data_IF_026566129099
#
_entry.id   IF_026566129099
#
_cell.length_a   1.000
_cell.length_b   1.000
_cell.length_c   1.000
_cell.angle_alpha   90.00
_cell.angle_beta   90.00
_cell.angle_gamma   90.00
#
_symmetry.space_group_name_H-M   'P 1'
#
loop_
_entity.id
_entity.type
_entity.pdbx_description
1 polymer ?
#
# COMPACT_ATOMS: atom_id res chain seq x y z
N UNK A 1 -3.68 -15.59 -19.55
CA UNK A 1 -2.28 -15.51 -20.98
C UNK A 1 -2.46 -17.51 -21.42
N UNK A 2 -2.72 -17.09 -22.50
CA UNK A 2 -2.39 -18.64 -22.81
C UNK A 2 -0.80 -19.13 -22.40
N UNK A 3 -0.29 -18.61 -22.37
CA UNK A 3 1.16 -19.61 -21.87
C UNK A 3 0.87 -19.52 -20.44
N UNK A 4 -0.08 -19.19 -19.39
CA UNK A 4 -0.19 -19.21 -17.79
C UNK A 4 -1.60 -20.08 -17.42
N UNK A 5 -2.55 -19.34 -17.79
CA UNK A 5 -4.22 -20.28 -17.59
C UNK A 5 -4.34 -21.07 -18.58
N UNK A 6 -4.32 -20.85 -19.63
CA UNK A 6 -4.85 -21.40 -21.05
C UNK A 6 -3.95 -22.84 -21.12
N UNK A 7 -2.93 -22.59 -20.87
CA UNK A 7 -2.39 -24.34 -21.32
C UNK A 7 -2.48 -25.04 -20.17
N UNK A 8 -2.73 -24.31 -19.00
CA UNK A 8 -2.72 -24.93 -17.75
C UNK A 8 -4.29 -25.67 -17.47
N UNK A 9 -4.97 -25.43 -17.86
CA UNK A 9 -6.56 -25.29 -18.34
C UNK A 9 -6.62 -27.20 -19.35
N UNK A 10 -5.75 -27.20 -20.34
CA UNK A 10 -6.06 -28.19 -21.44
C UNK A 10 -4.92 -29.64 -20.97
N UNK A 11 -3.99 -29.31 -20.10
CA UNK A 11 -3.43 -30.35 -19.48
C UNK A 11 -3.53 -31.36 -18.43
N UNK A 12 -2.94 -32.06 -18.57
CA UNK A 12 -3.27 -33.30 -17.34
C UNK A 12 -2.64 -32.76 -16.34
N UNK A 13 -1.37 -33.25 -16.23
CA UNK A 13 -0.54 -32.88 -15.52
C UNK A 13 0.31 -31.83 -15.32
N UNK A 14 -0.04 -31.23 -14.20
CA UNK A 14 -0.33 -29.65 -13.81
C UNK A 14 0.42 -29.58 -12.84
N UNK A 15 1.90 -28.30 -12.17
CA UNK A 15 2.52 -28.13 -11.13
C UNK A 15 2.42 -26.66 -11.28
N UNK A 16 2.88 -26.64 -9.79
CA UNK A 16 4.01 -25.18 -9.52
C UNK A 16 5.58 -26.21 -9.31
N UNK A 17 6.53 -24.76 -10.06
CA UNK A 17 8.02 -24.96 -10.25
C UNK A 17 7.82 -24.46 -8.58
N UNK A 18 8.98 -25.05 -8.39
CA UNK A 18 9.53 -24.54 -7.20
C UNK A 18 9.91 -23.41 -6.75
N UNK A 19 10.02 -22.43 -7.56
CA UNK A 19 9.85 -20.61 -7.08
C UNK A 19 8.29 -20.19 -6.61
N UNK A 20 7.34 -20.47 -7.71
CA UNK A 20 6.40 -20.48 -7.84
C UNK A 20 5.35 -20.79 -6.23
N UNK A 21 6.20 -22.57 -6.12
CA UNK A 21 5.57 -23.17 -4.12
C UNK A 21 5.79 -22.31 -3.31
N UNK A 22 7.61 -22.00 -3.25
CA UNK A 22 8.41 -21.04 -2.38
C UNK A 22 7.85 -19.91 -2.01
N UNK A 23 6.75 -19.33 -2.97
CA UNK A 23 6.59 -17.72 -3.13
C UNK A 23 5.29 -17.89 -2.52
N UNK A 24 4.46 -18.61 -3.33
CA UNK A 24 3.20 -18.97 -2.47
C UNK A 24 3.09 -19.56 -0.89
N UNK A 25 3.94 -20.45 -0.37
CA UNK A 25 4.31 -20.62 0.85
C UNK A 25 4.61 -19.37 1.94
N UNK A 26 5.13 -18.60 1.11
CA UNK A 26 6.09 -17.21 1.75
C UNK A 26 4.43 -16.60 2.19
N UNK A 27 3.79 -16.28 1.13
CA UNK A 27 2.71 -15.04 0.90
C UNK A 27 1.36 -16.14 1.65
N UNK A 28 0.98 -17.37 2.16
CA UNK A 28 0.31 -17.84 2.81
C UNK A 28 0.55 -17.91 4.32
N UNK A 29 1.85 -17.81 4.85
CA UNK A 29 2.31 -17.81 5.63
C UNK A 29 2.16 -16.86 6.55
N UNK A 30 2.37 -15.32 5.91
CA UNK A 30 2.18 -13.84 6.35
C UNK A 30 0.78 -13.68 6.12
N UNK A 31 -0.29 -14.09 5.42
CA UNK A 31 -1.79 -13.63 5.06
C UNK A 31 -2.75 -14.74 5.84
N UNK A 32 -2.34 -16.06 6.28
CA UNK A 32 -3.35 -16.88 6.84
C UNK A 32 -2.90 -16.78 8.48
N UNK A 33 -1.61 -17.28 8.52
CA UNK A 33 -1.17 -16.95 9.80
C UNK A 33 -0.24 -16.37 10.56
N UNK A 34 -0.23 -15.07 10.57
CA UNK A 34 0.99 -14.57 10.69
C UNK A 34 1.40 -14.60 11.80
N UNK A 35 2.49 -14.51 12.39
CA UNK A 35 2.86 -13.84 13.73
C UNK A 35 2.67 -12.74 13.65
N UNK A 36 2.06 -12.60 15.42
CA UNK A 36 1.59 -11.03 15.97
C UNK A 36 2.66 -10.05 16.63
N UNK A 37 2.93 -8.39 16.24
CA UNK A 37 2.37 -8.10 15.34
C UNK A 37 2.51 -8.11 14.18
N UNK A 38 1.68 -8.27 13.31
CA UNK A 38 1.55 -8.16 11.61
C UNK A 38 1.59 -6.13 11.05
N UNK A 39 3.00 -6.09 10.67
CA UNK A 39 2.71 -4.63 10.06
C UNK A 39 3.15 -4.92 8.77
N UNK A 40 2.36 -4.14 7.68
CA UNK A 40 2.36 -3.93 6.46
C UNK A 40 2.93 -2.52 6.32
N UNK A 41 3.79 -2.40 5.52
CA UNK A 41 3.99 -0.96 4.84
C UNK A 41 3.36 -1.27 3.37
N UNK A 42 3.04 -0.09 3.05
CA UNK A 42 2.99 0.56 1.84
C UNK A 42 3.50 1.93 1.34
N UNK A 43 4.06 2.22 0.28
CA UNK A 43 4.94 3.20 -0.64
C UNK A 43 3.93 3.47 -1.57
N UNK A 44 4.00 4.45 -2.24
CA UNK A 44 3.40 4.17 -3.81
C UNK A 44 2.98 6.05 -3.94
N UNK A 45 2.74 6.72 -5.25
CA UNK A 45 2.54 7.98 -5.76
C UNK A 45 1.09 8.34 -5.64
N UNK A 46 -0.06 7.55 -5.64
CA UNK A 46 -1.33 7.29 -5.90
C UNK A 46 -2.06 6.41 -4.57
N UNK A 47 -2.86 6.78 -4.34
CA UNK A 47 -3.82 5.79 -3.31
C UNK A 47 -4.96 5.07 -3.96
N UNK A 48 -5.54 5.95 -5.23
CA UNK A 48 -6.19 5.31 -6.19
C UNK A 48 -6.29 4.04 -6.75
N UNK A 49 -4.02 3.16 -7.26
CA UNK A 49 -3.68 2.32 -7.11
C UNK A 49 -3.97 1.14 -6.58
N UNK A 50 -3.51 1.91 -5.09
CA UNK A 50 -3.37 0.82 -3.95
C UNK A 50 -4.77 0.65 -3.20
N UNK A 51 -5.86 1.10 -3.50
CA UNK A 51 -6.78 1.36 -2.26
C UNK A 51 -7.35 -0.03 -1.99
N UNK A 52 -7.63 -1.35 -2.91
CA UNK A 52 -7.95 -2.56 -3.37
C UNK A 52 -6.58 -3.37 -2.25
N UNK A 53 -5.56 -3.23 -1.77
CA UNK A 53 -4.44 -3.87 -1.23
C UNK A 53 -4.57 -2.96 0.32
N UNK A 54 -4.99 -2.13 0.41
CA UNK A 54 -4.73 -0.96 1.43
C UNK A 54 -6.28 -1.72 2.40
N UNK A 55 -7.65 -2.29 1.65
CA UNK A 55 -8.86 -2.65 2.27
C UNK A 55 -8.29 -4.52 2.83
N UNK A 56 -7.61 -4.51 1.55
CA UNK A 56 -7.21 -6.59 1.63
C UNK A 56 -6.95 -6.43 3.34
N UNK A 57 -5.42 -5.63 3.52
CA UNK A 57 -4.46 -5.56 4.18
C UNK A 57 -5.15 -5.30 5.93
N UNK A 58 -5.89 -4.22 5.70
CA UNK A 58 -6.31 -4.06 7.08
C UNK A 58 -7.47 -4.81 7.91
N UNK A 59 -7.93 -5.64 6.90
CA UNK A 59 -8.56 -7.06 7.39
C UNK A 59 -7.84 -7.76 8.66
N UNK A 60 -6.24 -7.99 7.85
CA UNK A 60 -5.46 -8.72 8.16
C UNK A 60 -4.25 -8.19 8.87
N UNK A 61 -4.02 -7.12 9.25
CA UNK A 61 -2.50 -6.10 9.61
C UNK A 61 -3.09 -6.07 11.11
N UNK A 62 -1.94 -5.69 12.34
CA UNK A 62 -2.25 -5.04 13.11
C UNK A 62 -1.97 -3.35 12.80
N UNK A 63 -1.11 -3.14 12.21
CA UNK A 63 -0.90 -1.75 11.86
C UNK A 63 -0.51 -1.73 10.33
N UNK A 64 -1.05 -0.69 9.42
CA UNK A 64 -0.76 -0.26 8.52
C UNK A 64 0.29 1.13 8.06
N UNK A 65 1.75 1.11 7.44
CA UNK A 65 2.48 2.24 7.69
C UNK A 65 1.95 2.21 6.34
N UNK A 66 1.67 4.08 5.71
CA UNK A 66 1.56 4.65 4.58
C UNK A 66 2.61 5.18 3.99
N UNK A 67 3.66 5.13 3.31
CA UNK A 67 4.40 6.68 2.96
C UNK A 67 4.33 6.52 1.56
N UNK A 68 4.97 7.46 1.18
CA UNK A 68 5.25 8.38 -0.52
C UNK A 68 4.13 9.49 -0.71
N UNK A 69 3.54 9.60 -1.97
CA UNK A 69 2.88 10.57 -2.47
C UNK A 69 1.44 10.17 -2.00
N UNK A 70 1.18 8.55 -1.49
CA UNK A 70 -0.21 8.49 -1.29
C UNK A 70 -0.29 9.06 0.36
N UNK A 71 0.48 8.91 1.32
CA UNK A 71 0.89 9.78 2.25
C UNK A 71 0.26 10.98 2.34
N UNK A 72 0.36 11.83 1.62
CA UNK A 72 0.14 12.96 1.37
C UNK A 72 -1.43 13.53 1.37
N UNK A 73 -1.71 12.46 0.28
CA UNK A 73 -3.61 12.41 -0.35
C UNK A 73 -4.09 12.22 1.56
N UNK A 74 -3.49 11.35 2.28
CA UNK A 74 -4.36 11.08 3.54
C UNK A 74 -4.07 12.55 4.30
N UNK A 75 -2.56 12.98 4.77
CA UNK A 75 -3.10 13.85 5.37
C UNK A 75 -3.89 15.26 4.88
N UNK A 76 -3.52 15.52 3.74
CA UNK A 76 -4.68 16.70 3.30
C UNK A 76 -5.87 15.87 3.52
N UNK A 77 -6.73 14.84 3.44
CA UNK A 77 -7.50 14.43 3.69
C UNK A 77 -7.76 14.64 5.13
N UNK A 78 -6.90 14.48 6.09
CA UNK A 78 -6.77 14.81 7.60
C UNK A 78 -6.78 16.56 7.74
N UNK A 79 -6.98 17.18 7.04
CA UNK A 79 -7.10 18.93 6.25
C UNK A 79 -5.35 19.42 6.77
N UNK A 80 -4.47 18.75 7.29
CA UNK A 80 -3.05 18.99 7.21
C UNK A 80 -2.68 20.06 5.64
N UNK A 81 -2.10 20.74 6.00
CA UNK A 81 -0.78 21.54 5.18
C UNK A 81 0.00 20.74 3.86
N UNK A 82 -0.38 20.57 3.08
CA UNK A 82 1.01 19.34 2.38
C UNK A 82 1.78 19.86 1.15
N UNK A 83 1.56 21.66 1.27
CA UNK A 83 2.40 22.46 -0.25
C UNK A 83 2.22 22.21 -1.19
N UNK A 84 3.33 21.75 -1.84
CA UNK A 84 2.89 21.38 -3.61
C UNK A 84 3.25 20.44 -3.34
N UNK A 85 3.14 19.02 -2.85
CA UNK A 85 3.30 17.71 -2.18
C UNK A 85 2.38 16.80 -3.23
N UNK A 86 2.86 15.65 -3.75
CA UNK A 86 1.92 15.01 -5.02
C UNK A 86 0.52 14.83 -4.12
N UNK A 87 -0.30 14.85 -4.51
CA UNK A 87 -1.98 14.97 -4.45
C UNK A 87 -3.23 14.16 -5.78
N UNK A 88 -3.54 13.36 -4.70
CA UNK A 88 -4.49 12.90 -5.55
C UNK A 88 -6.00 14.01 -5.11
N UNK A 89 -6.62 14.58 -5.53
CA UNK A 89 -7.25 15.96 -4.88
C UNK A 89 -8.83 15.27 -4.95
N UNK A 90 -9.14 14.67 -6.46
CA UNK A 90 -10.47 13.60 -6.50
C UNK A 90 -10.22 12.69 -5.73
N UNK A 91 -9.67 11.95 -5.44
CA UNK A 91 -9.61 11.05 -3.84
C UNK A 91 -9.65 11.39 -2.84
N UNK A 92 -9.72 11.98 -2.34
CA UNK A 92 -9.87 13.05 -0.50
C UNK A 92 -11.33 12.57 -0.57
N UNK A 93 -12.17 12.32 -0.39
CA UNK A 93 -13.74 11.73 -0.59
C UNK A 93 -13.49 10.42 0.12
N UNK A 94 -12.87 9.15 -1.21
CA UNK A 94 -12.54 7.95 -0.66
C UNK A 94 -11.63 7.91 0.41
N UNK A 95 -10.28 8.39 0.82
CA UNK A 95 -9.45 8.03 1.26
C UNK A 95 -9.72 8.58 2.65
N UNK A 96 -10.68 10.15 3.12
CA UNK A 96 -11.87 10.08 4.17
C UNK A 96 -12.55 9.15 4.76
N UNK A 97 -12.83 8.22 4.09
CA UNK A 97 -14.28 7.26 4.15
C UNK A 97 -13.50 5.95 4.69
N UNK A 98 -12.11 5.28 3.84
CA UNK A 98 -10.91 4.83 4.21
C UNK A 98 -10.21 4.98 6.39
N UNK A 99 -10.18 6.42 6.29
CA UNK A 99 -9.72 6.63 7.55
C UNK A 99 -11.10 6.72 8.84
N UNK A 100 -11.90 7.07 8.56
CA UNK A 100 -13.10 7.15 9.46
C UNK A 100 -13.54 5.88 9.43
N UNK A 101 -13.35 4.46 8.69
CA UNK A 101 -13.69 2.64 9.39
C UNK A 101 -13.10 2.79 10.12
N UNK A 102 -13.70 1.63 10.63
CA UNK A 102 -13.22 0.85 12.10
C UNK A 102 -11.74 0.52 11.97
N UNK A 103 -11.02 0.06 10.94
CA UNK A 103 -9.93 -0.55 10.42
C UNK A 103 -9.02 0.55 10.01
N UNK A 104 -9.14 1.87 10.07
CA UNK A 104 -9.11 3.32 9.64
C UNK A 104 -7.84 3.27 10.73
N UNK A 105 -8.02 3.36 12.24
CA UNK A 105 -7.17 3.16 12.98
C UNK A 105 -5.89 2.76 13.33
N UNK A 106 -5.39 1.23 12.04
CA UNK A 106 -4.38 0.73 12.03
C UNK A 106 -3.55 1.54 11.10
N UNK A 107 -3.79 2.55 10.31
CA UNK A 107 -3.17 3.51 9.36
C UNK A 107 -2.69 4.44 10.24
N UNK A 108 -0.68 3.90 10.28
CA UNK A 108 -0.09 5.21 10.64
C UNK A 108 0.25 5.87 9.69
N UNK A 109 0.37 7.13 9.63
CA UNK A 109 1.11 8.41 8.53
C UNK A 109 2.25 8.71 9.10
N UNK A 110 3.27 9.33 8.49
CA UNK A 110 4.35 9.62 8.66
C UNK A 110 4.11 11.33 9.57
N UNK A 111 5.13 11.45 10.28
CA UNK A 111 4.78 12.71 11.74
C UNK A 111 5.52 13.56 11.44
N UNK A 112 6.40 13.64 10.83
CA UNK A 112 7.59 14.61 9.95
C UNK A 112 7.92 14.04 8.58
N UNK A 113 8.27 15.13 8.23
CA UNK A 113 8.39 14.83 6.61
C UNK A 113 10.13 16.08 6.28
N UNK A 114 10.84 15.64 5.58
CA UNK A 114 11.84 16.33 5.06
C UNK A 114 11.14 17.19 3.70
N UNK A 115 11.53 18.33 3.65
CA UNK A 115 10.90 19.28 2.58
C UNK A 115 11.82 19.82 1.49
N UNK A 116 11.61 19.83 0.07
CA UNK A 116 12.06 20.38 -0.22
C UNK A 116 11.89 21.46 -1.41
N UNK A 117 12.33 22.50 -1.94
CA UNK A 117 12.00 23.34 -2.97
C UNK A 117 11.87 23.15 -4.26
N UNK A 118 12.12 22.25 -5.06
CA UNK A 118 12.07 21.78 -5.82
C UNK A 118 12.51 20.12 -5.96
N UNK A 119 12.06 19.14 -7.08
CA UNK A 119 12.34 17.73 -7.37
C UNK A 119 14.00 17.69 -8.33
N UNK A 120 14.71 17.76 -7.23
CA UNK A 120 16.17 17.94 -7.59
C UNK A 120 17.36 17.16 -6.62
N UNK A 121 17.94 16.57 -6.97
CA UNK A 121 19.20 15.74 -6.70
C UNK A 121 19.83 17.09 -5.46
N UNK A 122 20.01 17.91 -6.14
CA UNK A 122 20.76 19.44 -5.57
C UNK A 122 19.97 20.30 -4.95
N UNK A 123 18.65 20.14 -4.69
CA UNK A 123 17.33 21.24 -3.50
C UNK A 123 18.12 20.82 -2.23
N UNK A 124 17.91 22.46 -1.52
CA UNK A 124 18.20 22.38 -0.05
C UNK A 124 17.19 21.70 0.45
N UNK A 125 17.32 20.80 1.46
CA UNK A 125 16.31 20.13 2.04
C UNK A 125 16.17 20.83 3.51
N UNK A 126 14.59 21.19 4.21
CA UNK A 126 14.45 21.72 5.45
C UNK A 126 13.55 20.67 6.15
N UNK A 127 13.49 20.37 7.78
CA UNK A 127 13.25 19.55 8.18
C UNK A 127 11.99 20.43 9.07
#
# INVERSE_FOLDING_TARGET
HASNVGIATYIKEKCFGFLVEKEMSFLKKIVQTPQRPLVAVLGGSKVSDKIGVIRSLLQKVDVLLIGGGMSYTCLKAKGFNIGTSLLEADKIPLVKELLVSPEGKKIVLPKDFVCGKEFSPTTQAAV
#
